data_IF_040231460806
#
_entry.id   IF_040231460806
#
_cell.length_a   1.000
_cell.length_b   1.000
_cell.length_c   1.000
_cell.angle_alpha   90.00
_cell.angle_beta   90.00
_cell.angle_gamma   90.00
#
_symmetry.space_group_name_H-M   'P 1'
#
loop_
_entity.id
_entity.type
_entity.pdbx_description
1 polymer ?
#
# COMPACT_ATOMS: atom_id res chain seq x y z
N UNK A 1 9.46 -21.68 -26.82
CA UNK A 1 10.09 -20.29 -26.96
C UNK A 1 9.39 -20.53 -25.56
N UNK A 2 9.62 -20.72 -24.38
CA UNK A 2 8.94 -20.26 -23.31
C UNK A 2 9.52 -19.02 -23.18
N UNK A 3 8.57 -17.87 -23.05
CA UNK A 3 8.54 -16.44 -22.77
C UNK A 3 8.68 -16.36 -21.10
N UNK A 4 9.15 -16.42 -20.86
CA UNK A 4 9.87 -15.54 -19.17
C UNK A 4 9.60 -14.54 -19.15
N UNK A 5 7.70 -14.34 -18.81
CA UNK A 5 7.38 -13.11 -18.54
C UNK A 5 8.09 -12.65 -17.16
N UNK A 6 9.31 -11.14 -17.26
CA UNK A 6 9.44 -10.69 -15.94
C UNK A 6 8.40 -10.86 -14.91
N UNK A 7 8.59 -11.67 -14.15
CA UNK A 7 7.85 -11.62 -12.33
C UNK A 7 7.93 -10.03 -12.12
N UNK A 8 6.70 -9.61 -12.07
CA UNK A 8 6.50 -8.33 -11.34
C UNK A 8 6.21 -9.00 -10.53
N UNK A 9 7.21 -8.19 -8.95
CA UNK A 9 7.18 -8.44 -7.50
C UNK A 9 5.66 -8.15 -7.18
N UNK A 10 5.25 -9.60 -6.00
CA UNK A 10 3.92 -8.93 -5.11
C UNK A 10 3.41 -7.68 -4.85
N UNK A 11 2.45 -7.14 -4.79
CA UNK A 11 1.65 -5.93 -4.12
C UNK A 11 1.84 -6.26 -2.31
N UNK A 12 2.52 -4.63 -2.27
CA UNK A 12 3.21 -4.99 -0.29
C UNK A 12 1.76 -5.01 0.38
N UNK A 13 1.38 -5.87 1.24
CA UNK A 13 0.97 -6.01 1.95
C UNK A 13 1.53 -6.09 3.68
N UNK A 14 0.24 -5.47 4.60
CA UNK A 14 0.90 -5.55 6.12
C UNK A 14 0.33 -4.39 6.40
N UNK A 15 0.93 -3.83 7.50
CA UNK A 15 1.02 -2.49 8.21
C UNK A 15 2.46 -1.38 7.91
N UNK A 16 2.01 -0.40 7.66
CA UNK A 16 3.28 0.35 7.02
C UNK A 16 4.08 0.33 7.03
N UNK A 17 4.76 -0.01 8.44
CA UNK A 17 5.91 -0.34 8.81
C UNK A 17 6.60 -1.45 8.03
N UNK A 18 5.83 -2.72 7.09
CA UNK A 18 5.56 -3.57 7.03
C UNK A 18 5.90 -3.31 5.72
N UNK A 19 5.09 -2.80 4.92
CA UNK A 19 5.13 -2.50 3.47
C UNK A 19 6.59 -1.29 3.67
N UNK A 20 7.01 -0.77 4.18
CA UNK A 20 8.20 -0.25 4.70
C UNK A 20 9.76 -1.14 4.29
N UNK A 21 9.80 -2.40 4.86
CA UNK A 21 10.44 -3.56 4.98
C UNK A 21 10.31 -3.86 3.74
N UNK A 22 9.44 -4.17 3.12
CA UNK A 22 9.00 -4.86 1.82
C UNK A 22 9.28 -4.02 0.57
N UNK A 23 8.92 -2.96 0.81
CA UNK A 23 10.29 -1.65 -0.23
C UNK A 23 11.16 -1.78 -0.28
N UNK A 24 11.91 -1.45 0.97
CA UNK A 24 13.04 -1.70 0.99
C UNK A 24 13.96 -3.19 0.82
N UNK A 25 13.62 -4.06 0.46
CA UNK A 25 13.77 -5.33 0.08
C UNK A 25 13.78 -5.20 -1.36
N UNK A 26 12.97 -4.70 -1.98
CA UNK A 26 13.14 -4.71 -3.42
C UNK A 26 13.83 -3.56 -3.77
N UNK A 27 14.57 -2.73 -3.12
CA UNK A 27 15.23 -1.62 -3.41
C UNK A 27 15.90 -1.40 -4.81
N UNK A 28 16.66 -2.67 -5.44
CA UNK A 28 17.53 -3.27 -6.46
C UNK A 28 16.71 -3.91 -7.34
N UNK A 29 15.32 -4.26 -7.30
CA UNK A 29 14.48 -4.44 -8.30
C UNK A 29 14.39 -3.90 -9.82
N UNK A 30 14.40 -3.73 -10.75
CA UNK A 30 13.69 -3.25 -11.53
C UNK A 30 11.82 -3.15 -11.40
N UNK A 31 11.93 -2.17 -10.81
CA UNK A 31 9.90 -2.23 -10.54
C UNK A 31 9.06 -1.82 -11.36
N UNK A 32 7.75 -1.65 -12.33
CA UNK A 32 7.65 -1.30 -13.39
C UNK A 32 7.04 0.10 -12.61
N UNK A 33 6.33 1.08 -13.54
CA UNK A 33 5.68 2.42 -12.90
C UNK A 33 4.22 1.97 -12.28
N UNK A 34 3.82 0.83 -13.57
CA UNK A 34 2.50 0.39 -13.21
C UNK A 34 2.43 -0.45 -11.69
N UNK A 35 3.31 -1.14 -11.20
CA UNK A 35 3.32 -1.71 -10.36
C UNK A 35 3.26 -0.52 -8.99
N UNK A 36 4.25 0.66 -8.95
CA UNK A 36 4.30 1.13 -7.93
C UNK A 36 2.55 2.53 -7.94
N UNK A 37 2.35 2.50 -9.45
CA UNK A 37 1.40 3.28 -9.03
C UNK A 37 0.18 2.37 -8.56
N UNK A 38 0.04 0.98 -8.34
CA UNK A 38 -0.72 0.02 -7.49
C UNK A 38 -0.31 0.32 -6.29
N UNK A 39 0.75 -0.20 -6.11
CA UNK A 39 1.16 0.27 -4.42
C UNK A 39 0.92 2.01 -3.64
N UNK A 40 1.01 2.92 -4.74
CA UNK A 40 0.72 3.87 -4.05
C UNK A 40 -1.26 4.47 -3.94
N UNK A 41 -1.82 3.65 -4.97
CA UNK A 41 -3.46 4.02 -4.85
C UNK A 41 -4.26 3.00 -3.45
N UNK A 42 -3.77 1.69 -3.40
CA UNK A 42 -3.93 1.04 -2.15
C UNK A 42 -3.04 1.84 -1.19
N UNK A 43 -2.25 2.22 -0.29
CA UNK A 43 -1.48 3.11 0.31
C UNK A 43 -2.78 4.43 0.79
N UNK A 44 -3.12 5.10 0.15
CA UNK A 44 -4.08 6.05 -0.29
C UNK A 44 -5.52 5.84 0.07
N UNK A 45 -5.70 4.67 -0.40
CA UNK A 45 -6.99 3.49 -0.05
C UNK A 45 -6.94 4.05 1.39
N UNK A 46 -6.26 3.02 2.33
CA UNK A 46 -6.10 2.42 3.54
C UNK A 46 -6.02 4.06 4.41
N UNK A 47 -5.27 4.84 3.82
CA UNK A 47 -5.24 6.12 4.61
C UNK A 47 -6.45 7.05 4.54
N UNK A 48 -7.30 7.13 3.46
CA UNK A 48 -8.61 7.47 3.68
C UNK A 48 -9.36 6.77 4.28
N UNK A 49 -9.41 5.20 4.24
CA UNK A 49 -10.43 4.65 4.99
C UNK A 49 -10.01 5.32 6.45
N UNK A 50 -8.59 4.84 6.81
CA UNK A 50 -8.37 5.45 8.52
C UNK A 50 -8.86 7.08 8.95
N UNK A 51 -8.83 7.63 7.88
CA UNK A 51 -9.54 9.03 8.19
C UNK A 51 -10.73 9.16 8.26
N UNK A 52 -11.54 8.42 7.53
CA UNK A 52 -12.98 8.82 7.95
C UNK A 52 -13.27 7.86 9.34
N UNK A 53 -12.38 6.43 9.66
CA UNK A 53 -12.56 5.91 11.09
C UNK A 53 -12.88 6.91 12.07
N UNK A 54 -11.18 8.18 11.85
CA UNK A 54 -10.71 8.72 13.03
C UNK A 54 -12.08 9.86 12.99
N UNK A 55 -12.79 10.22 12.39
CA UNK A 55 -13.89 11.37 12.03
C UNK A 55 -14.89 10.98 12.52
N UNK A 56 -15.44 9.26 12.36
CA UNK A 56 -16.29 9.06 12.98
C UNK A 56 -16.01 8.84 14.46
N UNK A 57 -14.80 7.85 14.98
CA UNK A 57 -14.48 8.26 16.41
C UNK A 57 -14.45 9.21 17.01
N UNK A 58 -14.18 10.34 16.41
CA UNK A 58 -14.56 12.14 16.80
C UNK A 58 -15.73 12.53 16.96
N UNK A 59 -16.93 12.56 16.73
CA UNK A 59 -18.24 12.61 16.14
C UNK A 59 -19.04 12.08 17.33
N UNK A 60 -18.53 10.53 17.37
CA UNK A 60 -18.78 9.84 18.31
C UNK A 60 -18.62 10.25 20.50
N UNK A 61 -17.28 11.66 20.34
CA UNK A 61 -17.08 11.53 21.61
C UNK A 61 -17.70 13.24 21.38
N UNK A 62 -18.48 13.76 20.91
CA UNK A 62 -18.77 15.18 20.69
C UNK A 62 -20.72 15.26 21.22
N UNK A 63 -21.07 14.34 21.04
CA UNK A 63 -22.24 13.50 21.66
C UNK A 63 -22.27 13.00 22.77
N UNK A 64 -21.09 12.80 23.79
CA UNK A 64 -21.45 12.91 25.12
C UNK A 64 -21.06 14.27 25.67
#
# INVERSE_FOLDING_TARGET
MTSETPSTPDDLTGTPDERAKQLAQLADAALSAEWLRRQLDSALRDWAADESELDIVKDSRADY
#
